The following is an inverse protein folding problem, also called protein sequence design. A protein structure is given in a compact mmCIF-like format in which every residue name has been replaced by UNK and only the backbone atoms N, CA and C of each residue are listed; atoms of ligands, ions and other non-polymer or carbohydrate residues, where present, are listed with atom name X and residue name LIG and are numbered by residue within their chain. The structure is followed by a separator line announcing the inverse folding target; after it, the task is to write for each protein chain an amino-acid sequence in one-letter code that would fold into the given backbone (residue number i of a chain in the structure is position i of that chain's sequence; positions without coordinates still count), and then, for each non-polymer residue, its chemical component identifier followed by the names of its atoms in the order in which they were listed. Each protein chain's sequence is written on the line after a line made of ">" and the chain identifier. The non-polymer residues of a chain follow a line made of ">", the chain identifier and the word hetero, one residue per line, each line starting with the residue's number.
data_IF_781457844201
#
_entry.id   IF_781457844201
#
_cell.length_a   1.000
_cell.length_b   1.000
_cell.length_c   1.000
_cell.angle_alpha   90.00
_cell.angle_beta   90.00
_cell.angle_gamma   90.00
#
_symmetry.space_group_name_H-M   'P 1'
#
loop_
_entity.id
_entity.type
_entity.pdbx_description
1 polymer ?
#
# COMPACT_ATOMS: atom_id res chain seq x y z
N UNK A 1 45.16 22.90 -16.33
CA UNK A 1 44.19 23.11 -15.38
C UNK A 1 43.33 21.76 -14.70
N UNK A 2 43.72 21.00 -14.19
CA UNK A 2 42.52 19.58 -13.65
C UNK A 2 41.78 20.00 -12.71
N UNK A 3 40.60 20.18 -13.13
CA UNK A 3 39.32 20.14 -12.51
C UNK A 3 39.74 19.82 -10.89
N UNK A 4 39.25 20.43 -9.85
CA UNK A 4 39.29 19.57 -8.71
C UNK A 4 38.12 19.46 -8.45
N UNK A 5 37.70 17.97 -8.05
CA UNK A 5 36.53 17.48 -7.37
C UNK A 5 35.45 18.29 -6.35
N UNK A 6 34.61 18.00 -6.56
CA UNK A 6 33.36 18.80 -5.86
C UNK A 6 32.89 17.73 -5.07
N UNK A 7 32.10 18.29 -3.72
CA UNK A 7 31.25 17.01 -3.15
C UNK A 7 29.63 17.73 -4.06
N UNK A 8 28.96 16.40 -3.99
CA UNK A 8 27.60 16.55 -4.12
C UNK A 8 26.59 16.90 -2.96
N UNK A 9 25.62 17.55 -3.43
CA UNK A 9 24.49 16.89 -2.11
C UNK A 9 23.80 16.38 -2.26
N UNK A 10 23.45 15.53 -0.87
CA UNK A 10 22.56 14.48 -1.34
C UNK A 10 20.76 15.05 -0.95
N UNK A 11 20.09 14.03 -1.10
CA UNK A 11 18.59 14.04 -1.12
C UNK A 11 18.08 12.83 -0.38
N UNK A 12 17.35 12.82 0.38
CA UNK A 12 16.13 11.30 0.54
C UNK A 12 14.92 11.68 0.33
N UNK A 13 13.99 11.02 -0.38
CA UNK A 13 12.37 10.76 0.63
C UNK A 13 12.01 9.30 0.61
N UNK A 14 11.28 8.92 1.13
CA UNK A 14 10.00 7.88 1.06
C UNK A 14 9.25 7.66 0.35
N UNK A 15 9.30 6.52 -1.04
CA UNK A 15 8.57 6.19 -1.57
C UNK A 15 7.35 5.41 -1.48
N UNK A 16 7.59 4.68 -0.60
CA UNK A 16 5.85 3.97 0.40
C UNK A 16 6.24 3.49 1.96
N UNK A 17 5.63 4.27 2.57
CA UNK A 17 5.61 3.58 3.89
C UNK A 17 4.70 2.74 4.26
N UNK A 18 4.88 1.11 4.17
CA UNK A 18 4.02 -0.04 3.58
C UNK A 18 2.99 -0.03 4.50
N UNK A 19 3.54 0.70 6.18
CA UNK A 19 2.25 0.26 7.33
C UNK A 19 1.34 1.18 7.14
N UNK A 20 1.76 2.65 6.90
CA UNK A 20 0.61 3.57 6.87
C UNK A 20 0.24 3.27 5.03
N UNK A 21 0.50 3.36 4.37
CA UNK A 21 0.28 3.25 2.98
C UNK A 21 -1.21 2.16 2.99
N UNK A 22 -1.24 1.08 3.94
CA UNK A 22 -1.74 -0.04 4.19
C UNK A 22 -3.17 0.20 4.88
N UNK A 23 -2.59 1.04 5.58
CA UNK A 23 -4.11 1.66 6.60
C UNK A 23 -4.40 2.92 5.87
N UNK A 24 -4.05 3.30 5.12
CA UNK A 24 -5.17 4.21 3.95
C UNK A 24 -5.75 3.98 3.18
N UNK A 25 -5.18 2.77 2.53
CA UNK A 25 -6.07 2.34 1.67
C UNK A 25 -7.06 1.34 2.13
N UNK A 26 -6.96 0.90 3.64
CA UNK A 26 -8.14 -0.03 4.48
C UNK A 26 -9.06 0.71 4.53
N UNK A 27 -8.63 2.13 5.11
CA UNK A 27 -9.97 3.52 5.38
C UNK A 27 -10.44 3.98 4.61
N UNK A 28 -9.93 4.23 3.41
CA UNK A 28 -10.64 4.65 1.97
C UNK A 28 -11.24 3.74 1.19
N UNK A 29 -10.84 2.38 1.11
CA UNK A 29 -11.58 1.39 -0.07
C UNK A 29 -12.35 0.54 0.73
N UNK A 30 -12.80 0.92 2.18
CA UNK A 30 -13.66 0.05 2.49
C UNK A 30 -15.07 0.31 2.11
N UNK A 31 -16.17 -0.82 1.99
CA UNK A 31 -17.57 -0.74 1.65
C UNK A 31 -18.15 -0.72 2.55
N UNK A 32 -19.46 -0.78 2.75
CA UNK A 32 -20.50 -0.88 3.82
C UNK A 32 -20.52 -2.21 4.46
N UNK A 33 -20.52 -3.49 3.49
CA UNK A 33 -20.40 -4.35 3.85
C UNK A 33 -18.82 -5.04 4.62
N UNK A 34 -17.83 -4.32 4.59
CA UNK A 34 -16.33 -4.10 5.34
C UNK A 34 -15.51 -5.00 4.21
N UNK A 35 -15.59 -5.21 3.16
CA UNK A 35 -14.46 -5.42 1.98
C UNK A 35 -13.58 -4.32 1.85
N UNK A 36 -12.81 -4.57 1.25
CA UNK A 36 -11.69 -3.44 0.78
C UNK A 36 -11.47 -3.86 -0.55
N UNK A 37 -12.31 -2.72 -1.48
CA UNK A 37 -11.92 -2.60 -3.17
C UNK A 37 -10.36 -2.14 -3.19
N UNK A 38 -9.71 -2.92 -4.03
CA UNK A 38 -8.38 -2.61 -4.37
C UNK A 38 -8.07 -1.66 -5.12
N UNK A 39 -7.12 -0.50 -5.36
CA UNK A 39 -7.21 0.41 -6.38
C UNK A 39 -6.47 -0.02 -7.17
N UNK A 40 -7.07 0.52 -8.63
CA UNK A 40 -7.21 -0.21 -10.04
C UNK A 40 -5.59 -0.11 -10.37
N UNK A 41 -4.83 1.01 -10.18
CA UNK A 41 -3.17 0.87 -10.24
C UNK A 41 -2.62 -0.26 -9.36
N UNK A 42 -3.23 -0.80 -8.41
CA UNK A 42 -2.46 -1.98 -7.27
C UNK A 42 -2.67 -3.55 -7.98
N UNK A 43 -4.13 -3.40 -8.76
CA UNK A 43 -4.92 -4.79 -8.98
C UNK A 43 -4.00 -5.82 -10.00
N UNK A 44 -3.04 -5.68 -11.57
CA UNK A 44 -2.10 -5.96 -11.83
C UNK A 44 -1.05 -6.42 -10.71
N UNK A 45 -0.49 -5.90 -9.64
CA UNK A 45 0.45 -6.70 -8.78
C UNK A 45 -1.09 -8.13 -7.99
N UNK A 46 -2.22 -7.87 -8.02
CA UNK A 46 -2.98 -9.00 -7.25
C UNK A 46 -3.53 -9.52 -8.08
N UNK A 47 -2.90 -9.89 -8.81
CA UNK A 47 -3.13 -11.37 -10.05
C UNK A 47 -4.56 -10.61 -10.48
N UNK A 48 -5.09 -9.42 -10.51
CA UNK A 48 -6.65 -8.94 -10.79
C UNK A 48 -7.26 -9.21 -10.27
N UNK A 49 -7.34 -9.29 -8.48
CA UNK A 49 -8.25 -9.38 -7.63
C UNK A 49 -8.68 -8.08 -7.30
N UNK A 50 -9.53 -7.54 -7.51
CA UNK A 50 -10.65 -6.45 -7.64
C UNK A 50 -10.84 -5.99 -6.03
N UNK A 51 -11.26 -7.32 -5.38
CA UNK A 51 -11.94 -7.19 -4.04
C UNK A 51 -11.45 -7.99 -2.81
N UNK A 52 -10.99 -7.61 -1.44
CA UNK A 52 -10.97 -8.32 -0.46
C UNK A 52 -12.28 -8.40 0.45
N UNK A 53 -12.74 -9.88 0.26
CA UNK A 53 -14.04 -10.08 1.50
C UNK A 53 -13.42 -10.16 2.98
N UNK A 54 -15.12 -9.63 3.39
CA UNK A 54 -14.43 -10.09 4.79
C UNK A 54 -14.85 -11.08 5.37
N UNK A 55 -14.38 -12.05 5.54
CA UNK A 55 -14.47 -13.39 6.33
C UNK A 55 -15.52 -13.40 7.19
N UNK A 56 -16.83 -13.83 6.95
CA UNK A 56 -17.57 -14.28 8.42
C UNK A 56 -16.67 -15.05 9.20
N UNK A 57 -16.97 -14.95 10.27
CA UNK A 57 -16.27 -15.85 11.80
C UNK A 57 -17.14 -16.48 11.67
N UNK A 58 -16.61 -18.13 10.79
CA UNK A 58 -17.32 -19.76 11.63
C UNK A 58 -16.47 -19.54 13.00
N UNK A 59 -15.95 -18.75 13.51
CA UNK A 59 -14.61 -19.31 14.68
C UNK A 59 -15.36 -19.26 16.15
N UNK A 60 -16.14 -20.34 16.67
CA UNK A 60 -16.59 -20.12 17.85
C UNK A 60 -15.70 -20.03 18.85
N UNK A 61 -14.84 -19.01 19.28
CA UNK A 61 -13.96 -19.36 20.56
C UNK A 61 -14.39 -19.88 21.70
N UNK A 62 -14.37 -21.34 21.66
CA UNK A 62 -14.33 -22.33 23.06
C UNK A 62 -14.05 -21.68 24.36
#
# INVERSE_FOLDING_TARGET
>A
DGKKKELVHTMNSTACAVGRTLIAIYENYQDGDGNIKVPEVLQPYMSGIEIISRKKKDKQYI
#
